data_IF_342709899070
#
_entry.id   IF_342709899070
#
_cell.length_a   1.000
_cell.length_b   1.000
_cell.length_c   1.000
_cell.angle_alpha   90.00
_cell.angle_beta   90.00
_cell.angle_gamma   90.00
#
_symmetry.space_group_name_H-M   'P 1'
#
loop_
_entity.id
_entity.type
_entity.pdbx_description
1 polymer ?
#
# COMPACT_ATOMS: atom_id res chain seq x y z
N UNK A 1 -6.42 -18.19 -15.34
CA UNK A 1 -5.79 -18.37 -13.80
C UNK A 1 -6.01 -16.92 -13.38
N UNK A 2 -5.64 -16.90 -11.99
CA UNK A 2 -5.29 -15.74 -11.08
C UNK A 2 -3.41 -15.29 -10.99
N UNK A 3 -3.12 -14.17 -11.56
CA UNK A 3 -1.73 -13.65 -11.21
C UNK A 3 -1.59 -13.91 -9.57
N UNK A 4 -2.18 -13.97 -8.60
CA UNK A 4 -2.00 -13.87 -7.52
C UNK A 4 -2.80 -15.24 -6.72
N UNK A 5 -2.51 -16.56 -7.71
CA UNK A 5 -3.28 -17.84 -7.30
C UNK A 5 -2.35 -18.36 -5.96
N UNK A 6 -2.10 -17.86 -5.23
CA UNK A 6 -1.81 -18.24 -3.91
C UNK A 6 -2.08 -17.27 -3.15
N UNK A 7 -2.57 -16.69 -3.36
CA UNK A 7 -3.58 -15.89 -1.88
C UNK A 7 -4.86 -16.29 -1.86
N UNK A 8 -5.31 -16.71 -0.56
CA UNK A 8 -6.04 -17.48 0.16
C UNK A 8 -7.04 -16.59 1.03
N UNK A 9 -7.93 -17.11 1.56
CA UNK A 9 -9.03 -16.10 2.77
C UNK A 9 -7.78 -16.12 3.68
N UNK A 10 -7.06 -17.07 4.37
CA UNK A 10 -6.25 -16.93 5.78
C UNK A 10 -5.09 -15.70 5.68
N UNK A 11 -5.34 -14.76 4.44
CA UNK A 11 -4.18 -14.09 4.43
C UNK A 11 -5.51 -12.59 4.73
N UNK A 12 -6.58 -12.55 4.80
CA UNK A 12 -7.21 -11.52 5.41
C UNK A 12 -7.81 -11.66 6.47
N UNK A 13 -8.14 -10.55 7.33
CA UNK A 13 -8.38 -10.34 8.48
C UNK A 13 -9.61 -8.99 8.32
N UNK A 14 -10.36 -9.34 9.48
CA UNK A 14 -11.13 -8.09 10.12
C UNK A 14 -10.98 -7.59 11.00
N UNK A 15 -10.23 -5.92 11.37
CA UNK A 15 -9.62 -5.60 12.60
C UNK A 15 -11.51 -5.25 13.65
N UNK A 16 -12.26 -5.46 12.83
CA UNK A 16 -13.52 -5.42 13.42
C UNK A 16 -14.32 -3.70 13.55
N UNK A 17 -13.43 -3.42 12.93
CA UNK A 17 -13.98 -1.29 12.09
C UNK A 17 -15.11 -1.78 11.27
N UNK A 18 -16.39 -1.47 11.85
CA UNK A 18 -17.55 -0.90 11.09
C UNK A 18 -18.08 0.47 11.19
N UNK A 19 -18.56 0.80 10.46
CA UNK A 19 -19.30 2.16 10.62
C UNK A 19 -19.52 2.85 11.83
N UNK A 20 -20.32 1.96 12.41
CA UNK A 20 -20.44 2.70 14.32
C UNK A 20 -19.34 2.78 14.45
N UNK A 21 -18.00 2.02 14.73
CA UNK A 21 -16.66 2.51 15.62
C UNK A 21 -16.54 3.43 15.35
N UNK A 22 -16.61 4.45 14.13
CA UNK A 22 -16.64 5.61 14.23
C UNK A 22 -17.44 7.11 14.86
N UNK A 23 -18.45 6.43 14.72
CA UNK A 23 -19.53 7.12 15.98
C UNK A 23 -18.91 6.97 17.59
N UNK A 24 -18.51 5.44 17.76
CA UNK A 24 -18.27 5.06 19.00
C UNK A 24 -17.19 5.82 19.70
N UNK A 25 -16.63 6.03 19.00
CA UNK A 25 -14.91 6.41 19.08
C UNK A 25 -14.72 7.65 18.70
N UNK A 26 -16.15 8.67 18.15
CA UNK A 26 -15.99 10.40 17.52
C UNK A 26 -15.11 10.86 16.93
N UNK A 27 -14.58 9.45 16.04
CA UNK A 27 -13.28 9.55 14.90
C UNK A 27 -14.09 9.91 13.66
N UNK A 28 -13.31 11.11 12.80
CA UNK A 28 -13.57 10.95 11.57
C UNK A 28 -13.41 9.86 10.60
N UNK A 29 -13.91 9.28 10.00
CA UNK A 29 -13.48 7.96 9.17
C UNK A 29 -12.25 8.18 8.41
N UNK A 30 -12.02 9.08 8.20
CA UNK A 30 -11.18 9.47 6.75
C UNK A 30 -9.54 10.28 7.21
N UNK A 31 -9.65 10.52 8.57
CA UNK A 31 -9.13 11.20 9.11
C UNK A 31 -8.09 10.99 10.69
N UNK A 32 -8.47 9.64 10.77
CA UNK A 32 -8.01 8.58 12.03
C UNK A 32 -7.72 7.31 12.13
N UNK A 33 -6.74 7.08 12.60
CA UNK A 33 -5.93 5.36 12.67
C UNK A 33 -6.19 5.04 13.94
N UNK A 34 -6.76 5.69 14.63
CA UNK A 34 -6.86 4.95 16.39
C UNK A 34 -7.71 4.04 16.19
N UNK A 35 -8.78 3.56 15.24
CA UNK A 35 -9.42 2.24 15.22
C UNK A 35 -9.51 1.12 14.57
N UNK A 36 -7.65 1.29 13.63
CA UNK A 36 -7.45 0.20 13.09
C UNK A 36 -6.53 -0.66 14.47
N UNK A 37 -7.38 -1.57 14.54
CA UNK A 37 -6.52 -2.47 15.95
C UNK A 37 -5.22 -2.95 15.86
N UNK A 38 -4.52 -3.14 14.80
CA UNK A 38 -3.58 -4.45 15.24
C UNK A 38 -2.54 -3.10 14.55
N UNK A 39 -2.67 -1.47 14.57
CA UNK A 39 -1.98 -0.66 13.87
C UNK A 39 -0.68 -0.72 15.76
N UNK A 40 0.20 -0.37 15.59
CA UNK A 40 1.27 0.16 16.43
C UNK A 40 1.52 1.52 16.09
N UNK A 41 0.92 2.57 16.89
CA UNK A 41 1.18 4.00 16.91
C UNK A 41 2.71 4.27 16.77
N UNK A 42 3.79 3.20 17.68
CA UNK A 42 4.74 3.69 18.24
C UNK A 42 6.02 2.74 17.06
N UNK A 43 5.87 1.94 16.06
CA UNK A 43 6.46 1.66 14.84
C UNK A 43 6.65 2.49 13.62
N UNK A 44 7.56 2.33 13.03
CA UNK A 44 7.34 2.70 11.42
C UNK A 44 6.35 2.29 10.55
N UNK A 45 5.78 3.29 9.62
CA UNK A 45 5.24 2.56 8.69
C UNK A 45 5.61 2.26 7.37
N UNK A 46 5.69 1.07 6.89
CA UNK A 46 5.71 0.49 5.09
C UNK A 46 4.90 1.19 4.20
N UNK A 47 5.28 2.02 3.17
CA UNK A 47 4.42 2.64 1.84
C UNK A 47 4.90 1.78 0.73
N UNK A 48 3.80 1.26 0.24
CA UNK A 48 3.98 1.14 -1.21
C UNK A 48 3.59 1.30 -2.07
N UNK A 49 4.14 2.02 -2.71
CA UNK A 49 3.61 2.95 -3.58
C UNK A 49 3.19 2.58 -5.36
N UNK A 50 1.98 2.63 -5.69
CA UNK A 50 1.88 2.43 -7.53
C UNK A 50 1.86 3.84 -7.61
N UNK A 51 2.28 4.84 -8.98
CA UNK A 51 2.44 5.37 -9.40
C UNK A 51 1.85 5.66 -10.70
N UNK A 52 0.29 5.59 -11.09
CA UNK A 52 -0.42 5.55 -12.30
C UNK A 52 -1.34 6.50 -12.46
N UNK A 53 -2.35 6.00 -13.21
CA UNK A 53 -3.56 7.28 -13.43
C UNK A 53 -4.61 6.83 -12.15
N UNK A 54 -4.60 6.13 -10.85
CA UNK A 54 -4.80 6.03 -9.91
C UNK A 54 -3.11 5.94 -8.54
N UNK A 55 -3.12 6.88 -8.14
CA UNK A 55 -1.90 6.64 -7.57
C UNK A 55 -2.48 6.17 -6.36
N UNK A 56 -1.41 5.09 -5.71
CA UNK A 56 -2.03 4.17 -4.58
C UNK A 56 -1.21 4.02 -3.31
N UNK A 57 -1.56 3.69 -2.29
CA UNK A 57 -0.41 3.59 -0.95
C UNK A 57 -0.97 2.09 -0.47
N UNK A 58 -0.05 1.58 -0.65
CA UNK A 58 -0.25 0.15 0.51
C UNK A 58 0.53 0.46 1.88
N UNK A 59 -0.39 0.74 2.77
CA UNK A 59 0.08 0.88 4.12
C UNK A 59 0.04 -0.37 5.01
N UNK A 60 1.33 -0.65 5.44
CA UNK A 60 1.70 -1.71 6.34
C UNK A 60 2.80 -1.13 7.48
N UNK A 61 2.64 -2.84 8.32
CA UNK A 61 3.67 -2.56 9.41
C UNK A 61 4.03 -4.00 9.54
N UNK A 62 5.64 -4.32 10.13
CA UNK A 62 5.70 -5.70 10.51
C UNK A 62 5.03 -5.79 11.59
N UNK A 63 4.75 -7.23 12.15
CA UNK A 63 4.06 -7.59 13.25
C UNK A 63 4.67 -9.43 13.61
N UNK A 64 4.35 -9.84 14.59
CA UNK A 64 4.76 -10.66 15.27
C UNK A 64 3.41 -11.49 15.26
N UNK A 65 3.05 -12.88 14.77
CA UNK A 65 1.85 -13.79 15.75
C UNK A 65 1.85 -14.95 15.60
N UNK A 66 2.02 -15.44 17.13
CA UNK A 66 2.27 -16.68 17.52
C UNK A 66 3.41 -17.17 17.23
N UNK A 67 4.41 -15.85 17.40
CA UNK A 67 5.81 -15.90 16.96
C UNK A 67 6.58 -16.11 15.38
N UNK A 68 5.46 -16.15 14.54
CA UNK A 68 5.78 -16.15 13.03
C UNK A 68 5.84 -14.60 12.31
N UNK A 69 6.87 -13.98 11.72
CA UNK A 69 6.78 -12.91 11.32
C UNK A 69 5.55 -12.52 10.20
N UNK A 70 5.22 -11.17 10.09
CA UNK A 70 4.30 -10.92 9.03
C UNK A 70 4.46 -9.47 8.57
N UNK A 71 3.98 -8.74 7.10
CA UNK A 71 3.64 -7.98 7.26
C UNK A 71 2.41 -7.89 6.92
N UNK A 72 1.62 -6.90 7.39
CA UNK A 72 0.16 -6.44 8.04
C UNK A 72 0.07 -5.01 7.59
N UNK A 73 -0.96 -5.38 6.03
CA UNK A 73 -1.50 -4.56 5.32
C UNK A 73 -2.37 -4.02 6.28
N UNK A 74 -2.14 -2.45 7.01
CA UNK A 74 -3.56 -1.87 7.80
C UNK A 74 -4.17 -1.15 6.79
N UNK A 75 -4.02 -0.83 5.67
CA UNK A 75 -4.65 0.59 5.30
C UNK A 75 -4.42 0.57 3.62
N UNK A 76 -5.29 0.51 2.39
CA UNK A 76 -4.70 1.08 1.26
C UNK A 76 -5.93 2.42 1.48
N UNK A 77 -4.74 3.48 0.56
CA UNK A 77 -5.30 4.78 0.35
C UNK A 77 -5.22 5.17 -1.25
N UNK A 78 -5.82 5.98 -2.03
CA UNK A 78 -5.29 6.30 -3.14
C UNK A 78 -5.89 8.03 -3.37
N UNK A 79 -5.52 8.47 -5.11
CA UNK A 79 -6.56 9.37 -5.16
C UNK A 79 -6.32 8.81 -7.20
N UNK A 80 -7.44 9.79 -7.77
CA UNK A 80 -7.62 9.99 -8.68
C UNK A 80 -7.36 10.93 -9.35
N UNK A 81 -7.00 11.11 -10.87
CA UNK A 81 -7.05 12.45 -11.46
C UNK A 81 -8.96 12.96 -11.24
N UNK A 82 -8.35 14.34 -10.97
CA UNK A 82 -7.53 15.34 -10.97
C UNK A 82 -6.62 15.75 -9.76
N UNK A 83 -6.93 14.69 -8.63
CA UNK A 83 -6.08 14.49 -7.60
C UNK A 83 -4.94 13.51 -7.70
N UNK A 84 -3.53 14.40 -7.52
CA UNK A 84 -2.67 13.54 -7.39
C UNK A 84 -1.17 13.42 -6.36
N UNK A 85 -0.32 13.22 -6.58
CA UNK A 85 0.47 12.67 -5.22
C UNK A 85 0.71 13.56 -4.19
N UNK A 86 0.67 14.87 -4.42
CA UNK A 86 0.46 15.97 -3.07
C UNK A 86 -0.14 15.75 -2.88
N UNK A 87 -1.98 15.15 -2.93
CA UNK A 87 -3.02 15.14 -2.22
C UNK A 87 -2.79 13.95 -1.38
N UNK A 88 -2.39 12.90 -2.24
CA UNK A 88 -2.08 11.27 -1.44
C UNK A 88 -1.12 11.84 -0.17
N UNK A 89 -0.24 12.26 -0.40
CA UNK A 89 0.49 13.08 0.57
C UNK A 89 -0.02 13.15 1.92
N UNK A 90 -0.97 14.17 1.63
CA UNK A 90 -2.03 15.17 2.43
C UNK A 90 -2.99 13.95 3.39
N UNK A 91 -3.86 13.28 2.49
CA UNK A 91 -4.53 11.98 3.12
C UNK A 91 -3.92 11.44 3.61
N UNK A 92 -2.37 10.52 3.40
CA UNK A 92 -1.80 9.88 4.74
C UNK A 92 -1.44 10.76 6.05
N UNK A 93 -1.19 11.86 5.77
CA UNK A 93 -0.68 12.89 6.68
C UNK A 93 -1.87 13.07 7.88
N UNK A 94 -2.84 13.16 7.14
CA UNK A 94 -4.33 13.35 7.81
C UNK A 94 -4.77 12.50 8.51
N UNK A 95 -4.65 10.89 8.05
CA UNK A 95 -5.13 9.73 8.60
C UNK A 95 -4.35 9.30 9.59
N UNK A 96 -2.69 9.38 9.32
CA UNK A 96 -2.00 8.82 10.10
C UNK A 96 -1.34 9.62 11.12
N UNK A 97 -1.87 11.03 11.55
CA UNK A 97 -1.54 12.19 12.88
C UNK A 97 -1.52 11.62 14.02
N UNK A 98 -2.85 10.79 14.30
CA UNK A 98 -2.21 10.31 15.71
C UNK A 98 -1.27 9.16 15.79
N UNK A 99 -0.26 8.98 15.14
CA UNK A 99 0.93 8.13 15.11
C UNK A 99 1.62 8.86 15.85
N UNK A 100 2.76 8.11 16.94
CA UNK A 100 3.92 8.41 17.29
C UNK A 100 5.03 8.68 17.26
N UNK A 101 5.38 7.25 16.33
CA UNK A 101 6.34 7.44 15.22
C UNK A 101 5.97 7.80 13.84
N UNK A 102 6.64 8.78 13.47
CA UNK A 102 6.74 9.69 12.41
C UNK A 102 7.51 9.53 10.79
N UNK A 103 8.19 7.83 10.86
CA UNK A 103 8.67 7.35 10.34
C UNK A 103 8.22 6.36 9.62
N UNK A 104 8.54 6.44 8.17
CA UNK A 104 8.08 5.79 6.61
C UNK A 104 8.98 5.70 6.24
N UNK A 105 9.11 4.21 5.70
CA UNK A 105 9.63 3.62 4.70
C UNK A 105 9.20 2.93 3.57
N UNK A 106 9.49 3.94 2.27
CA UNK A 106 9.20 4.37 1.34
C UNK A 106 9.75 3.12 0.32
N UNK A 107 8.32 2.05 -0.32
CA UNK A 107 8.76 1.46 -1.25
C UNK A 107 8.09 1.49 -2.35
N UNK A 108 8.67 1.76 -3.88
CA UNK A 108 7.93 2.03 -5.25
C UNK A 108 9.07 1.17 -6.58
N UNK A 109 8.41 1.64 -7.23
CA UNK A 109 9.15 0.83 -8.78
C UNK A 109 9.92 1.78 -9.66
N UNK A 110 10.63 1.21 -10.28
CA UNK A 110 11.61 2.22 -11.07
C UNK A 110 10.91 3.68 -11.84
N UNK A 111 9.87 3.38 -12.15
CA UNK A 111 8.79 4.70 -12.94
C UNK A 111 8.65 5.64 -12.16
N UNK A 112 8.64 5.10 -10.61
CA UNK A 112 8.76 6.20 -9.76
C UNK A 112 10.13 7.26 -10.07
N UNK A 113 11.04 6.72 -10.36
CA UNK A 113 12.75 7.56 -10.77
C UNK A 113 12.08 7.84 -12.18
N UNK A 114 11.78 7.90 -12.95
CA UNK A 114 11.87 7.98 -14.28
C UNK A 114 11.56 9.41 -14.84
N UNK A 115 10.44 10.14 -13.93
CA UNK A 115 9.82 11.32 -14.58
C UNK A 115 10.50 12.68 -14.14
N UNK A 116 11.42 12.65 -14.81
CA UNK A 116 12.72 14.20 -14.14
C UNK A 116 12.52 14.75 -15.20
N UNK A 117 11.29 15.36 -15.90
CA UNK A 117 11.03 16.66 -16.69
C UNK A 117 11.90 18.07 -16.30
N UNK A 118 10.45 18.59 -15.20
CA UNK A 118 11.41 19.27 -14.31
C UNK A 118 10.95 19.27 -12.75
N UNK A 119 12.29 19.36 -12.22
CA UNK A 119 11.95 18.63 -10.85
C UNK A 119 12.04 16.93 -10.01
N UNK A 120 11.60 17.43 -8.86
CA UNK A 120 11.82 15.69 -8.42
C UNK A 120 10.97 14.81 -8.96
N UNK A 121 11.57 13.55 -9.28
CA UNK A 121 10.64 12.32 -9.68
C UNK A 121 9.29 12.15 -8.64
N UNK A 122 8.37 11.42 -9.45
CA UNK A 122 7.23 11.24 -8.25
C UNK A 122 7.57 10.51 -6.72
N UNK A 123 8.42 9.48 -6.63
CA UNK A 123 8.79 9.42 -5.12
C UNK A 123 8.99 10.30 -4.25
N UNK A 124 10.02 11.40 -5.32
CA UNK A 124 10.41 12.75 -4.07
C UNK A 124 9.68 13.25 -4.12
N UNK A 125 8.61 13.67 -4.86
CA UNK A 125 7.17 14.43 -4.66
C UNK A 125 6.29 13.90 -3.81
N UNK A 126 5.97 12.96 -3.54
CA UNK A 126 5.56 11.94 -2.66
C UNK A 126 6.38 12.08 -1.24
N UNK A 127 7.25 12.08 -1.11
CA UNK A 127 8.53 12.79 0.17
C UNK A 127 8.04 13.71 0.45
N UNK A 128 8.25 14.29 -0.42
CA UNK A 128 8.21 16.00 -0.31
C UNK A 128 6.72 16.31 0.34
N UNK A 129 5.63 15.49 -0.26
CA UNK A 129 4.02 15.90 0.58
C UNK A 129 3.56 15.18 1.87
N UNK A 130 4.53 14.38 2.21
CA UNK A 130 4.59 13.69 3.50
C UNK A 130 5.57 14.27 4.82
N UNK A 131 6.55 14.95 4.28
CA UNK A 131 7.35 15.43 5.13
C UNK A 131 7.32 17.56 5.17
N UNK A 132 6.68 17.94 4.09
CA UNK A 132 6.40 19.31 4.42
C UNK A 132 4.85 19.59 4.02
N UNK A 133 4.45 20.21 4.88
CA UNK A 133 3.09 20.72 4.50
C UNK A 133 2.82 22.28 3.18
N UNK A 134 1.56 22.24 3.01
CA UNK A 134 1.35 23.30 2.21
C UNK A 134 1.88 24.62 1.84
N UNK A 135 2.20 25.24 3.36
CA UNK A 135 2.87 25.82 3.79
C UNK A 135 4.40 25.77 3.35
N UNK A 136 5.25 24.55 3.11
CA UNK A 136 6.73 24.08 3.02
C UNK A 136 7.08 24.47 4.34
N UNK A 137 6.27 24.38 5.62
CA UNK A 137 6.63 23.80 7.46
C UNK A 137 6.85 22.44 7.12
N UNK A 138 7.52 22.16 7.84
CA UNK A 138 7.74 20.50 8.71
C UNK A 138 6.71 20.07 9.33
N UNK A 139 6.37 19.18 8.88
CA UNK A 139 5.30 17.87 9.24
C UNK A 139 5.99 16.76 10.51
N UNK A 140 6.77 16.73 10.75
CA UNK A 140 7.09 15.92 12.20
C UNK A 140 7.71 14.36 11.04
N UNK A 141 6.92 14.27 9.95
CA UNK A 141 6.89 12.96 9.16
C UNK A 141 8.82 12.99 8.77
N UNK A 142 9.45 11.83 8.45
CA UNK A 142 10.99 11.87 8.13
C UNK A 142 10.48 10.58 6.89
N UNK A 143 10.53 10.39 6.02
CA UNK A 143 10.77 9.43 4.94
C UNK A 143 11.75 8.69 4.04
N UNK A 144 12.29 7.72 4.70
CA UNK A 144 13.31 6.80 4.23
C UNK A 144 12.83 6.11 2.52
N UNK A 145 13.64 6.59 2.00
CA UNK A 145 13.44 6.05 0.40
C UNK A 145 13.97 4.57 0.45
N UNK A 146 13.33 3.40 0.63
CA UNK A 146 13.81 2.21 0.15
C UNK A 146 14.50 1.59 -1.08
N UNK A 147 13.33 1.81 -2.25
CA UNK A 147 13.89 1.19 -3.37
C UNK A 147 14.61 2.39 -4.49
N UNK A 148 15.32 3.41 -3.92
CA UNK A 148 16.56 4.32 -4.49
C UNK A 148 17.65 3.46 -4.74
N UNK A 149 17.96 3.21 -6.21
CA UNK A 149 19.20 2.47 -6.51
C UNK A 149 18.49 0.66 -7.03
N UNK A 150 17.66 0.25 -6.53
CA UNK A 150 16.97 -0.89 -6.80
C UNK A 150 16.68 -1.28 -8.46
N UNK A 151 16.71 -2.41 -8.92
CA UNK A 151 16.72 -2.58 -10.05
C UNK A 151 14.89 -2.81 -9.88
N UNK A 152 13.85 -2.99 -11.42
CA UNK A 152 12.94 -3.49 -11.25
C UNK A 152 12.99 -4.78 -11.07
N UNK A 153 12.15 -5.52 -11.04
CA UNK A 153 11.84 -7.07 -10.87
C UNK A 153 11.05 -7.52 -11.93
N UNK A 154 10.89 -8.29 -13.03
CA UNK A 154 10.56 -8.42 -14.08
C UNK A 154 8.97 -9.50 -14.08
N UNK A 155 7.76 -8.98 -14.41
CA UNK A 155 6.63 -9.83 -14.20
C UNK A 155 6.66 -11.33 -14.38
N UNK A 156 7.62 -11.90 -14.82
CA UNK A 156 7.78 -13.54 -14.76
C UNK A 156 8.46 -13.88 -13.35
N UNK A 157 9.02 -13.27 -13.01
CA UNK A 157 10.30 -13.49 -11.81
C UNK A 157 9.50 -12.84 -10.49
N UNK A 158 8.33 -11.54 -10.66
CA UNK A 158 7.13 -11.35 -9.83
C UNK A 158 6.79 -12.09 -9.50
N UNK A 159 5.60 -13.22 -10.47
CA UNK A 159 5.22 -14.01 -10.63
C UNK A 159 5.64 -15.22 -9.86
N UNK A 160 6.60 -15.56 -10.08
CA UNK A 160 7.25 -17.02 -9.74
C UNK A 160 7.26 -16.32 -8.19
N UNK A 161 7.86 -14.97 -7.67
CA UNK A 161 8.11 -14.65 -5.95
C UNK A 161 7.20 -14.67 -5.67
N UNK A 162 5.52 -13.89 -6.00
CA UNK A 162 4.83 -13.91 -5.37
C UNK A 162 3.81 -15.35 -4.93
N UNK A 163 4.01 -16.52 -5.88
CA UNK A 163 3.85 -17.64 -5.43
C UNK A 163 4.14 -18.67 -4.36
N UNK A 164 5.62 -17.75 -4.12
CA UNK A 164 6.54 -18.39 -3.26
C UNK A 164 5.87 -17.55 -2.08
N UNK A 165 6.01 -16.37 -1.94
CA UNK A 165 5.65 -15.32 -0.85
C UNK A 165 4.60 -15.59 -0.19
N UNK A 166 3.27 -15.91 -1.06
CA UNK A 166 1.99 -15.79 -0.42
C UNK A 166 1.73 -17.07 -0.53
N UNK A 167 2.33 -18.54 -1.05
CA UNK A 167 2.61 -19.88 -0.09
C UNK A 167 3.22 -20.47 0.76
N UNK A 168 3.80 -19.36 1.58
CA UNK A 168 4.34 -19.63 2.67
C UNK A 168 5.60 -20.46 2.31
N UNK A 169 6.12 -20.70 1.46
CA UNK A 169 6.90 -22.23 1.53
C UNK A 169 8.16 -21.67 1.53
N UNK A 170 8.67 -20.74 1.48
CA UNK A 170 10.04 -19.96 2.40
C UNK A 170 10.02 -19.52 3.73
N UNK A 171 10.62 -20.15 4.99
CA UNK A 171 9.97 -19.81 5.95
C UNK A 171 11.24 -18.46 6.38
N UNK A 172 12.25 -17.74 5.30
CA UNK A 172 12.66 -16.74 5.65
C UNK A 172 12.31 -15.63 5.27
N UNK A 173 10.92 -15.54 4.70
CA UNK A 173 10.27 -14.89 4.05
C UNK A 173 8.82 -14.60 5.20
N UNK A 174 8.63 -13.28 5.45
CA UNK A 174 7.23 -13.04 6.30
C UNK A 174 6.05 -13.59 5.78
N UNK A 175 5.48 -14.15 6.73
CA UNK A 175 3.80 -14.00 6.10
C UNK A 175 2.78 -12.54 5.64
N UNK A 176 1.92 -12.85 4.88
CA UNK A 176 1.15 -11.86 5.13
C UNK A 176 -0.18 -11.55 5.54
N UNK A 177 -0.37 -10.43 6.08
CA UNK A 177 -2.01 -10.28 6.47
C UNK A 177 -2.51 -8.72 5.92
N UNK A 178 -3.82 -9.00 5.02
CA UNK A 178 -4.61 -7.81 4.34
C UNK A 178 -5.23 -7.74 5.55
N UNK A 179 -5.67 -6.52 5.68
CA UNK A 179 -6.77 -6.10 6.11
C UNK A 179 -7.82 -6.05 4.95
N UNK A 180 -9.36 -6.82 5.59
CA UNK A 180 -10.10 -6.92 4.38
C UNK A 180 -10.86 -5.50 4.03
N UNK A 181 -10.99 -5.32 5.43
CA UNK A 181 -12.10 -3.50 5.09
C UNK A 181 -11.31 -2.99 4.95
N UNK A 182 -10.20 -2.12 5.56
CA UNK A 182 -9.27 -0.82 5.28
C UNK A 182 -8.55 -0.96 3.95
N UNK A 183 -7.76 -2.00 3.66
CA UNK A 183 -7.88 -2.69 2.20
C UNK A 183 -8.35 -3.38 1.44
N UNK A 184 -9.57 -3.06 1.49
CA UNK A 184 -10.95 -3.66 0.10
C UNK A 184 -10.46 -3.23 -0.95
N UNK A 185 -10.05 -2.00 -1.97
CA UNK A 185 -9.64 -1.95 -2.93
C UNK A 185 -8.54 -2.58 -3.23
N UNK A 186 -7.11 -2.81 -2.37
CA UNK A 186 -6.20 -3.61 -2.67
C UNK A 186 -6.63 -5.37 -2.87
N UNK A 187 -7.47 -5.48 -2.01
CA UNK A 187 -8.07 -7.04 -1.66
C UNK A 187 -8.43 -7.37 -3.08
N UNK A 188 -9.88 -6.30 -3.45
CA UNK A 188 -10.06 -6.63 -5.17
C UNK A 188 -9.16 -6.38 -5.78
N UNK A 189 -8.34 -5.58 -5.88
CA UNK A 189 -7.22 -5.96 -7.67
C UNK A 189 -5.99 -7.45 -7.19
N UNK A 190 -5.95 -7.57 -6.55
CA UNK A 190 -5.23 -8.69 -5.89
C UNK A 190 -6.06 -10.11 -6.28
N UNK A 191 -7.45 -10.33 -6.09
CA UNK A 191 -8.13 -11.28 -6.37
C UNK A 191 -8.37 -11.15 -7.95
N UNK A 192 -8.57 -9.98 -8.44
CA UNK A 192 -9.12 -10.16 -9.99
C UNK A 192 -7.89 -9.57 -10.72
N UNK A 193 -6.30 -9.82 -10.60
CA UNK A 193 -5.35 -10.05 -11.26
C UNK A 193 -5.09 -10.82 -12.26
N UNK A 194 -5.12 -11.33 -13.41
CA UNK A 194 -5.38 -12.05 -14.37
C UNK A 194 -3.87 -12.54 -14.86
N UNK A 195 -3.68 -13.78 -15.39
CA UNK A 195 -2.41 -14.08 -15.61
C UNK A 195 -2.86 -13.79 -17.74
N UNK A 196 -1.93 -13.63 -18.84
CA UNK A 196 -1.75 -13.60 -19.89
C UNK A 196 -0.85 -14.51 -19.72
N UNK A 197 -0.52 -15.14 -21.00
CA UNK A 197 0.48 -16.52 -21.28
C UNK A 197 1.03 -15.66 -22.69
N UNK A 198 2.29 -15.69 -22.91
CA UNK A 198 2.95 -14.73 -24.12
C UNK A 198 4.13 -15.46 -24.51
N UNK A 199 4.51 -16.43 -25.61
CA UNK A 199 5.34 -17.18 -26.17
C UNK A 199 5.92 -17.83 -24.70
N UNK A 200 5.24 -18.73 -23.94
CA UNK A 200 5.33 -19.98 -22.68
C UNK A 200 5.32 -19.15 -21.73
N UNK A 201 5.54 -17.69 -21.37
CA UNK A 201 5.66 -17.26 -20.15
C UNK A 201 4.67 -16.36 -20.10
N UNK A 202 4.76 -16.56 -18.62
CA UNK A 202 3.32 -16.14 -17.59
C UNK A 202 3.73 -14.43 -17.46
N UNK A 203 2.46 -13.21 -17.46
CA UNK A 203 3.10 -12.07 -17.61
C UNK A 203 1.24 -11.64 -16.60
N UNK A 204 1.06 -10.50 -16.49
CA UNK A 204 0.37 -9.98 -15.50
C UNK A 204 -1.03 -9.25 -16.98
N UNK A 205 -1.86 -10.02 -16.71
CA UNK A 205 -2.94 -9.28 -17.64
C UNK A 205 -3.74 -7.73 -16.71
N UNK A 206 -2.67 -6.91 -17.31
CA UNK A 206 -2.61 -5.13 -16.53
C UNK A 206 -4.65 -4.66 -17.22
N UNK A 207 -5.22 -5.13 -17.64
CA UNK A 207 -6.30 -4.65 -18.19
C UNK A 207 -7.46 -5.65 -17.05
N UNK A 208 -7.33 -6.67 -16.07
CA UNK A 208 -8.05 -7.13 -15.14
C UNK A 208 -7.87 -6.57 -13.44
N UNK A 209 -6.98 -5.91 -13.55
CA UNK A 209 -6.63 -4.60 -12.66
C UNK A 209 -7.56 -3.92 -12.37
N UNK A 210 -8.12 -3.68 -13.79
CA UNK A 210 -8.95 -2.21 -13.86
C UNK A 210 -10.01 -2.57 -13.18
N UNK A 211 -10.50 -1.75 -11.86
CA UNK A 211 -11.45 -2.05 -11.14
C UNK A 211 -12.45 -0.69 -11.89
N UNK A 212 -13.67 -1.16 -12.03
CA UNK A 212 -14.87 0.00 -12.75
C UNK A 212 -15.05 0.73 -11.68
N UNK A 213 -14.68 2.37 -12.28
CA UNK A 213 -14.66 3.70 -11.52
C UNK A 213 -15.63 3.61 -10.24
N UNK A 214 -17.37 3.26 -10.91
CA UNK A 214 -18.51 2.74 -10.01
C UNK A 214 -18.35 1.55 -8.87
N UNK A 215 -17.71 1.15 -9.25
CA UNK A 215 -17.01 0.05 -7.84
C UNK A 215 -16.15 0.49 -7.20
N UNK A 216 -15.68 1.36 -7.31
CA UNK A 216 -14.53 2.63 -6.25
C UNK A 216 -15.87 3.31 -4.81
N UNK A 217 -15.21 3.06 -3.87
CA UNK A 217 -16.00 3.61 -2.95
C UNK A 217 -15.78 4.98 -2.67
N UNK A 218 -17.20 5.67 -2.86
CA UNK A 218 -16.62 7.28 -3.15
C UNK A 218 -16.73 7.89 -1.72
#
# INVERSE_FOLDING_TARGET
DRFYSALAEHHFYFDGIDEGAYERFGLLEKEDCRVLRYLNRKRPLMLGVDFGNMCSLSIAQEDTVGGEDFIRIVKFMYTLAPEYIAELGQKFRDYFAPMECKVVQLYYDRAGNSYKKVGLDQAGQLKKAIEFDERGMRTGWVVTMMSMNQGNIGQPEEYAFMQVFLGGKNPALPGVLIDAYAAKILKLSLENARTIVKSGIVYKDKRSEKLPIDQLPR
#
